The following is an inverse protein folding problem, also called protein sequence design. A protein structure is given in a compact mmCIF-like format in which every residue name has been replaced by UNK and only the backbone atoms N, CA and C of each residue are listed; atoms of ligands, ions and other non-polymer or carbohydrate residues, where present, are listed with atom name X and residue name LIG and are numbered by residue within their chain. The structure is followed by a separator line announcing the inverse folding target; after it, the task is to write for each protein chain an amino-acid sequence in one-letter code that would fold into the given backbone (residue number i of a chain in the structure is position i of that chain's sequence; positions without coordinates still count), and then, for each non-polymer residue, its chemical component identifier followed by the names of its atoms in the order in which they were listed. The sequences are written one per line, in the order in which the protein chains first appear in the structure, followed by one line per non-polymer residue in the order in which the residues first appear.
data_IF_434112714302
#
_entry.id   IF_434112714302
#
_cell.length_a   1.000
_cell.length_b   1.000
_cell.length_c   1.000
_cell.angle_alpha   90.00
_cell.angle_beta   90.00
_cell.angle_gamma   90.00
#
_symmetry.space_group_name_H-M   'P 1'
#
loop_
_entity.id
_entity.type
_entity.pdbx_description
1 polymer ?
#
# COMPACT_ATOMS: atom_id res chain seq x y z
N UNK A 1 -12.03 -13.78 -22.93
CA UNK A 1 -12.19 -14.02 -21.75
C UNK A 1 -10.79 -13.71 -20.83
N UNK A 2 -10.12 -13.35 -21.09
CA UNK A 2 -8.41 -12.94 -20.55
C UNK A 2 -8.29 -12.36 -19.33
N UNK A 3 -8.22 -13.57 -18.48
CA UNK A 3 -8.21 -13.45 -16.72
C UNK A 3 -7.02 -12.29 -16.51
N UNK A 4 -7.45 -11.07 -16.20
CA UNK A 4 -6.69 -9.89 -16.07
C UNK A 4 -6.03 -10.82 -13.83
N UNK A 5 -4.73 -11.73 -14.13
CA UNK A 5 -4.39 -11.83 -12.38
C UNK A 5 -3.56 -10.70 -12.43
N UNK A 6 -3.94 -9.95 -11.54
CA UNK A 6 -3.01 -8.91 -10.71
C UNK A 6 -2.03 -9.41 -10.14
N UNK A 7 -0.74 -9.40 -10.85
CA UNK A 7 0.69 -9.82 -10.98
C UNK A 7 0.95 -9.96 -9.14
N UNK A 8 0.65 -8.76 -8.55
CA UNK A 8 0.87 -8.62 -7.03
C UNK A 8 0.41 -9.15 -5.76
N UNK A 9 -0.74 -10.35 -6.10
CA UNK A 9 -1.22 -11.08 -4.82
C UNK A 9 -0.31 -12.29 -4.31
N UNK A 10 1.05 -12.65 -5.52
CA UNK A 10 1.87 -13.39 -4.83
C UNK A 10 2.70 -13.13 -4.23
N UNK A 11 3.34 -12.24 -3.45
CA UNK A 11 3.60 -11.65 -2.11
C UNK A 11 3.19 -11.78 -0.95
N UNK A 12 2.15 -11.51 -0.64
CA UNK A 12 1.01 -11.08 0.63
C UNK A 12 1.52 -12.07 1.34
N UNK A 13 1.63 -11.85 2.64
CA UNK A 13 2.41 -12.83 3.91
C UNK A 13 1.60 -12.52 5.05
N UNK A 14 1.29 -13.73 5.22
CA UNK A 14 0.44 -13.49 7.31
C UNK A 14 1.76 -13.81 7.63
N UNK A 15 1.78 -13.01 8.76
CA UNK A 15 3.19 -12.55 9.88
C UNK A 15 2.32 -13.05 10.95
N UNK A 16 3.04 -14.27 11.91
CA UNK A 16 2.24 -14.28 12.82
C UNK A 16 3.25 -14.51 14.20
N UNK A 17 3.17 -14.07 15.15
CA UNK A 17 4.20 -13.39 16.23
C UNK A 17 3.26 -13.69 17.22
N UNK A 18 3.75 -15.01 18.10
CA UNK A 18 3.69 -15.74 19.32
C UNK A 18 4.62 -16.39 19.68
N UNK A 19 4.70 -16.20 20.92
CA UNK A 19 5.52 -16.83 21.77
C UNK A 19 5.22 -18.50 22.15
N UNK A 20 4.13 -19.03 21.99
CA UNK A 20 3.21 -19.94 22.45
C UNK A 20 3.59 -20.58 21.16
N UNK A 21 4.98 -22.09 21.11
CA UNK A 21 5.28 -22.70 20.14
C UNK A 21 3.32 -23.43 19.19
N UNK A 22 2.86 -23.99 20.03
CA UNK A 22 1.84 -24.98 19.30
C UNK A 22 0.65 -23.79 19.27
N UNK A 23 0.47 -22.64 19.36
CA UNK A 23 -0.39 -21.82 18.55
C UNK A 23 0.13 -21.51 17.73
N UNK A 24 1.78 -21.18 17.14
CA UNK A 24 2.21 -20.60 15.69
C UNK A 24 2.14 -22.31 14.84
N UNK A 25 2.23 -23.37 15.57
CA UNK A 25 1.72 -24.64 14.90
C UNK A 25 0.37 -24.56 13.89
N UNK A 26 0.11 -24.25 14.84
CA UNK A 26 -2.19 -24.52 14.40
C UNK A 26 -2.49 -23.50 13.85
N UNK A 27 -1.88 -22.64 13.90
CA UNK A 27 -2.35 -21.23 13.05
C UNK A 27 -1.48 -21.27 11.42
N UNK A 28 -0.25 -21.98 11.52
CA UNK A 28 0.49 -22.05 10.36
C UNK A 28 -0.23 -23.71 9.72
N UNK A 29 -0.96 -24.86 10.07
CA UNK A 29 -1.36 -25.52 9.76
C UNK A 29 -3.19 -25.05 9.04
N UNK A 30 -3.58 -23.75 9.88
CA UNK A 30 -4.91 -23.47 9.06
C UNK A 30 -4.69 -22.52 8.44
N UNK A 31 -3.51 -21.84 8.01
CA UNK A 31 -3.38 -20.67 6.97
C UNK A 31 -2.92 -21.69 5.81
N UNK A 32 -2.46 -22.51 6.02
CA UNK A 32 -1.76 -23.89 4.63
C UNK A 32 -2.96 -24.25 4.75
N UNK A 33 -4.35 -24.56 5.32
CA UNK A 33 -5.38 -25.34 4.42
C UNK A 33 -6.12 -24.59 4.32
N UNK A 34 -5.62 -22.94 3.81
CA UNK A 34 -6.94 -21.92 3.17
C UNK A 34 -5.70 -21.40 2.46
N UNK A 35 -4.68 -22.03 1.99
CA UNK A 35 -3.50 -21.61 0.92
C UNK A 35 -3.53 -19.87 0.71
N UNK A 36 -2.70 -19.64 2.09
CA UNK A 36 -2.59 -18.40 2.79
C UNK A 36 -0.51 -18.98 3.10
N UNK A 37 -0.05 -17.87 1.83
CA UNK A 37 1.10 -17.69 2.78
C UNK A 37 2.09 -17.24 3.92
N UNK A 38 2.39 -17.91 4.61
CA UNK A 38 2.81 -17.30 6.16
C UNK A 38 4.08 -17.21 6.50
N UNK A 39 4.40 -16.44 7.12
CA UNK A 39 5.74 -16.66 8.30
C UNK A 39 5.83 -16.44 10.03
N UNK A 40 6.10 -17.16 10.67
CA UNK A 40 5.93 -17.23 11.75
C UNK A 40 7.31 -16.68 12.58
N UNK A 41 6.89 -15.89 13.83
CA UNK A 41 8.21 -15.23 14.95
C UNK A 41 7.89 -16.00 16.19
N UNK A 42 8.79 -15.99 16.74
CA UNK A 42 8.69 -16.93 18.57
C UNK A 42 8.21 -15.22 19.67
N UNK A 43 8.96 -13.98 19.07
CA UNK A 43 9.18 -12.63 19.31
C UNK A 43 8.68 -11.96 18.73
N UNK A 44 8.52 -10.95 19.21
CA UNK A 44 8.52 -9.18 18.60
C UNK A 44 9.89 -9.21 17.87
N UNK A 45 10.85 -9.27 19.00
CA UNK A 45 12.25 -9.03 18.61
C UNK A 45 12.66 -9.73 17.58
N UNK A 46 12.37 -10.71 17.15
CA UNK A 46 12.83 -12.03 15.60
C UNK A 46 11.79 -11.05 14.78
N UNK A 47 10.99 -10.48 14.89
CA UNK A 47 9.84 -9.76 13.75
C UNK A 47 10.72 -8.55 13.17
N UNK A 48 11.25 -8.11 14.37
CA UNK A 48 11.96 -6.74 14.26
C UNK A 48 13.19 -6.79 13.04
N UNK A 49 13.92 -8.18 13.83
CA UNK A 49 15.56 -8.43 13.55
C UNK A 49 15.16 -8.75 11.99
N UNK A 50 14.07 -9.45 11.22
CA UNK A 50 13.62 -10.08 10.21
C UNK A 50 13.13 -8.72 9.23
N UNK A 51 12.46 -7.77 10.09
CA UNK A 51 12.63 -6.28 8.95
C UNK A 51 13.82 -5.60 8.84
N UNK A 52 14.15 -5.54 10.06
CA UNK A 52 15.95 -5.23 9.36
C UNK A 52 17.04 -5.36 8.60
N UNK A 53 16.78 -7.33 8.56
CA UNK A 53 17.19 -7.68 7.41
C UNK A 53 17.07 -7.48 5.92
N UNK A 54 15.73 -7.19 6.38
CA UNK A 54 14.93 -6.46 4.56
C UNK A 54 15.86 -5.23 4.15
N UNK A 55 15.91 -4.60 4.94
CA UNK A 55 16.55 -2.78 5.09
C UNK A 55 18.25 -3.11 4.66
N UNK A 56 18.90 -4.05 5.04
CA UNK A 56 20.16 -4.11 4.58
C UNK A 56 20.84 -4.57 3.91
N UNK A 57 19.88 -5.52 2.74
CA UNK A 57 20.90 -5.56 1.22
C UNK A 57 20.79 -4.84 0.23
N UNK A 58 21.48 -4.09 0.47
CA UNK A 58 22.71 -2.88 0.22
C UNK A 58 23.18 -3.79 -1.07
N UNK A 59 23.17 -4.45 -1.92
CA UNK A 59 23.55 -4.96 -3.11
C UNK A 59 22.42 -4.67 -4.36
N UNK A 60 21.65 -4.06 -3.95
CA UNK A 60 20.59 -4.15 -5.39
C UNK A 60 20.34 -2.21 -5.35
N UNK A 61 20.47 -2.36 -6.57
CA UNK A 61 19.93 -0.82 -7.16
C UNK A 61 18.34 -0.74 -6.82
N UNK A 62 17.36 -1.84 -6.23
CA UNK A 62 16.20 -1.68 -6.04
C UNK A 62 15.81 -0.95 -4.88
N UNK A 63 14.83 -0.25 -4.69
CA UNK A 63 14.47 0.35 -3.78
C UNK A 63 13.39 -1.14 -2.80
N UNK A 64 13.63 -0.97 -1.28
CA UNK A 64 13.48 -2.04 -0.66
C UNK A 64 11.85 -2.31 -0.89
N UNK A 65 11.40 -3.64 -0.93
CA UNK A 65 10.27 -4.31 -1.28
C UNK A 65 9.29 -3.95 -0.37
N UNK A 66 8.24 -3.15 -0.41
CA UNK A 66 7.42 -2.98 0.88
C UNK A 66 6.93 -4.13 1.13
N UNK A 67 7.29 -4.77 2.35
CA UNK A 67 6.53 -5.53 2.94
C UNK A 67 4.80 -5.64 2.97
N UNK A 68 4.69 -6.74 2.01
CA UNK A 68 3.01 -6.35 1.91
C UNK A 68 2.25 -7.64 2.63
N UNK A 69 1.42 -7.96 3.59
CA UNK A 69 0.69 -8.73 4.22
C UNK A 69 -0.02 -8.20 5.77
N UNK A 70 -0.64 -9.18 6.69
CA UNK A 70 -0.85 -8.71 7.67
C UNK A 70 -0.58 -9.69 8.79
N UNK A 71 -0.24 -8.05 10.46
CA UNK A 71 0.52 -9.17 11.65
C UNK A 71 -1.25 -9.73 12.40
N UNK A 72 -0.64 -11.27 12.33
CA UNK A 72 -1.55 -11.98 13.64
C UNK A 72 -0.45 -11.93 14.77
N UNK A 73 -1.12 -10.89 15.74
CA UNK A 73 -0.18 -10.68 17.05
C UNK A 73 -0.58 -10.95 18.52
N UNK A 74 0.22 -11.92 19.12
CA UNK A 74 -0.36 -11.98 20.38
C UNK A 74 0.25 -10.57 21.28
N UNK A 75 -0.91 -10.22 22.10
CA UNK A 75 -0.32 -9.51 23.00
C UNK A 75 0.29 -9.35 24.00
N UNK A 76 0.43 -10.76 24.64
CA UNK A 76 1.63 -10.63 25.79
C UNK A 76 2.31 -11.82 25.56
N UNK A 77 3.42 -11.37 25.37
CA UNK A 77 4.82 -12.52 25.42
C UNK A 77 5.96 -11.78 26.16
N UNK A 78 6.64 -12.56 26.37
CA UNK A 78 8.14 -12.08 27.26
C UNK A 78 9.09 -11.00 26.43
N UNK A 79 9.52 -10.20 26.99
CA UNK A 79 10.15 -9.54 26.43
C UNK A 79 9.55 -7.91 25.99
N UNK A 80 9.40 -7.77 24.63
CA UNK A 80 8.30 -6.82 24.20
C UNK A 80 7.39 -7.34 23.69
N UNK A 81 6.14 -6.70 24.72
CA UNK A 81 4.49 -6.53 24.28
C UNK A 81 4.30 -6.27 22.71
N UNK A 82 2.91 -7.17 22.51
CA UNK A 82 2.35 -6.89 21.26
C UNK A 82 1.97 -5.44 20.81
N UNK A 83 1.26 -4.80 21.80
CA UNK A 83 1.00 -2.94 21.75
C UNK A 83 2.37 -2.08 22.02
N UNK A 84 3.57 -2.82 21.99
CA UNK A 84 4.70 -2.11 22.03
C UNK A 84 5.47 -2.46 20.58
N UNK A 85 5.54 -3.35 20.13
CA UNK A 85 5.49 -3.65 18.57
C UNK A 85 4.57 -2.68 17.83
N UNK A 86 3.63 -2.91 18.14
CA UNK A 86 2.78 -2.21 16.88
C UNK A 86 3.12 -0.42 17.16
N UNK A 87 3.77 -0.21 18.29
CA UNK A 87 3.98 1.65 18.62
C UNK A 87 5.66 1.05 17.70
N UNK A 88 6.27 0.63 18.01
CA UNK A 88 7.41 0.58 16.73
C UNK A 88 7.52 0.56 15.70
N UNK A 89 6.37 0.03 15.51
CA UNK A 89 5.88 -0.50 13.81
C UNK A 89 5.78 0.98 13.49
N UNK A 90 4.68 1.49 14.02
CA UNK A 90 4.05 2.56 13.42
C UNK A 90 4.93 4.45 13.55
N UNK A 91 5.87 3.96 14.43
CA UNK A 91 7.19 4.98 14.34
C UNK A 91 8.02 4.71 13.12
N UNK A 92 8.35 3.51 12.64
CA UNK A 92 8.98 2.92 11.76
C UNK A 92 8.32 2.93 10.68
N UNK A 93 7.40 3.78 10.13
CA UNK A 93 6.21 3.98 9.20
C UNK A 93 5.83 2.76 8.81
N UNK A 94 6.01 1.42 9.40
CA UNK A 94 5.33 0.43 9.18
C UNK A 94 3.83 0.22 9.31
N UNK A 95 2.45 0.26 7.93
CA UNK A 95 1.22 0.29 8.02
C UNK A 95 0.75 -1.38 7.91
N UNK A 96 1.60 -2.35 7.96
CA UNK A 96 0.83 -3.46 7.68
C UNK A 96 -0.36 -3.34 8.84
N UNK A 97 -1.69 -4.15 8.10
CA UNK A 97 -2.98 -4.68 9.25
C UNK A 97 -2.51 -5.60 10.41
N UNK A 98 -2.90 -5.11 11.66
CA UNK A 98 -2.73 -6.03 12.79
C UNK A 98 -3.88 -6.44 13.28
N UNK A 99 -3.80 -7.61 13.23
CA UNK A 99 -4.89 -8.42 13.96
C UNK A 99 -3.96 -8.87 15.52
N UNK A 100 -4.76 -8.05 16.79
CA UNK A 100 -4.54 -8.39 17.87
C UNK A 100 -5.05 -9.97 18.23
N UNK A 101 -4.27 -11.21 18.65
CA UNK A 101 -4.94 -11.99 19.61
C UNK A 101 -4.32 -11.89 20.96
N UNK A 102 -5.71 -12.38 21.92
CA UNK A 102 -5.04 -12.72 23.25
C UNK A 102 -5.97 -13.81 23.81
N UNK A 103 -5.36 -14.35 25.14
CA UNK A 103 -5.98 -15.26 26.00
C UNK A 103 -6.72 -14.63 26.82
N UNK A 104 -6.26 -13.29 27.60
CA UNK A 104 -6.53 -12.25 28.58
C UNK A 104 -7.36 -11.55 27.85
N UNK A 105 -8.51 -10.63 27.65
CA UNK A 105 -8.97 -9.62 26.85
C UNK A 105 -9.30 -8.61 27.82
N UNK A 106 -8.05 -7.60 28.48
CA UNK A 106 -8.15 -6.35 28.82
C UNK A 106 -8.89 -5.44 27.90
N UNK A 107 -10.05 -5.02 27.77
CA UNK A 107 -10.68 -3.94 27.76
C UNK A 107 -9.80 -2.44 27.05
N UNK A 108 -9.13 -2.37 28.20
CA UNK A 108 -8.66 -1.34 27.97
C UNK A 108 -7.62 -1.74 27.02
N UNK A 109 -6.85 -2.76 27.12
CA UNK A 109 -5.34 -3.17 25.92
C UNK A 109 -6.11 -2.72 24.68
N UNK A 110 -7.60 -3.62 24.10
CA UNK A 110 -8.06 -3.40 22.85
C UNK A 110 -8.74 -1.84 22.27
N UNK A 111 -9.31 -1.53 23.48
CA UNK A 111 -9.02 0.17 22.76
C UNK A 111 -8.34 0.60 23.07
N UNK A 112 -6.71 0.80 23.19
CA UNK A 112 -5.42 1.23 22.91
C UNK A 112 -5.09 1.02 21.72
N UNK A 113 -5.14 -0.72 21.16
CA UNK A 113 -4.63 -0.99 20.49
C UNK A 113 -5.75 -0.55 19.23
N UNK A 114 -6.91 -0.59 19.42
CA UNK A 114 -7.61 -0.32 17.98
C UNK A 114 -8.03 1.34 17.89
N UNK A 115 -7.41 2.01 19.18
CA UNK A 115 -7.13 3.08 18.51
C UNK A 115 -5.51 4.47 18.00
N UNK A 116 -4.92 2.65 18.24
CA UNK A 116 -3.55 3.02 17.17
C UNK A 116 -3.50 2.58 15.92
N UNK A 117 -4.89 2.12 15.57
CA UNK A 117 -5.00 1.67 14.44
C UNK A 117 -4.65 -0.09 13.90
N UNK A 118 -5.46 -0.77 14.96
CA UNK A 118 -4.97 -2.39 14.23
C UNK A 118 -6.44 -2.34 13.50
N UNK A 119 -6.03 -3.63 13.08
CA UNK A 119 -7.46 -3.70 12.17
C UNK A 119 -8.52 -4.67 12.90
N UNK A 120 -7.74 -5.46 13.76
CA UNK A 120 -9.25 -6.13 14.81
C UNK A 120 -8.48 -6.62 15.63
N UNK A 121 -9.27 -6.84 17.10
CA UNK A 121 -8.43 -7.81 18.24
C UNK A 121 -9.42 -8.84 18.16
N UNK A 122 -9.30 -10.22 18.48
CA UNK A 122 -10.14 -11.60 18.38
C UNK A 122 -9.20 -11.96 20.09
N UNK A 123 -10.07 -12.18 20.92
CA UNK A 123 -10.12 -13.22 22.00
C UNK A 123 -9.86 -14.54 21.86
N UNK A 124 -8.73 -15.38 22.35
CA UNK A 124 -8.64 -16.92 22.39
C UNK A 124 -9.94 -17.43 23.63
N UNK A 125 -10.77 -18.38 23.07
CA UNK A 125 -10.49 -19.13 21.99
C UNK A 125 -11.33 -18.62 20.40
N UNK A 126 -10.46 -18.83 19.32
CA UNK A 126 -10.77 -18.03 18.12
C UNK A 126 -11.26 -19.21 17.29
N UNK A 127 -12.37 -18.67 16.64
CA UNK A 127 -13.34 -19.44 15.59
C UNK A 127 -12.45 -18.93 14.29
N UNK A 128 -11.92 -20.43 13.75
CA UNK A 128 -11.02 -20.48 12.71
C UNK A 128 -11.56 -19.49 11.82
N UNK A 129 -12.51 -19.47 11.22
CA UNK A 129 -13.50 -18.78 10.49
C UNK A 129 -13.53 -17.64 10.51
N UNK A 130 -13.50 -16.83 11.87
CA UNK A 130 -13.36 -15.93 11.95
C UNK A 130 -12.28 -15.20 11.59
N UNK A 131 -10.95 -15.89 12.11
CA UNK A 131 -9.64 -15.87 11.61
C UNK A 131 -9.39 -15.29 10.65
N UNK A 132 -9.49 -16.51 9.64
CA UNK A 132 -9.61 -16.63 8.21
C UNK A 132 -10.11 -15.32 7.29
N UNK A 133 -11.33 -14.95 7.55
CA UNK A 133 -12.44 -13.42 7.55
C UNK A 133 -11.38 -12.40 7.74
N UNK A 134 -10.82 -12.59 8.88
CA UNK A 134 -10.01 -11.29 9.23
C UNK A 134 -9.05 -10.77 8.70
N UNK A 135 -7.50 -11.78 8.41
CA UNK A 135 -6.63 -11.96 7.21
C UNK A 135 -6.97 -11.74 6.47
N UNK A 136 -8.17 -12.84 5.40
CA UNK A 136 -8.50 -12.20 4.39
C UNK A 136 -9.17 -10.66 4.07
N UNK A 137 -9.37 -9.89 4.75
CA UNK A 137 -10.09 -8.47 4.96
C UNK A 137 -8.49 -8.01 5.02
N UNK A 138 -7.91 -7.75 5.67
CA UNK A 138 -6.80 -7.40 5.91
C UNK A 138 -6.14 -7.51 4.70
N UNK A 139 -5.39 -8.54 3.97
CA UNK A 139 -4.42 -8.69 3.24
C UNK A 139 -5.40 -8.29 1.72
N UNK A 140 -6.92 -8.44 1.59
CA UNK A 140 -7.36 -7.26 0.55
C UNK A 140 -7.27 -5.60 0.84
N UNK A 141 -7.41 -5.35 2.06
CA UNK A 141 -7.22 -3.51 2.14
C UNK A 141 -5.78 -3.37 2.03
N UNK A 142 -4.76 -4.11 2.37
CA UNK A 142 -3.64 -3.75 1.65
C UNK A 142 -2.92 -4.18 0.17
N UNK A 143 -3.66 -5.03 -0.72
CA UNK A 143 -3.63 -4.85 -2.10
C UNK A 143 -4.63 -3.66 -2.59
N UNK A 144 -5.32 -3.23 -1.87
CA UNK A 144 -5.76 -2.03 -2.39
C UNK A 144 -5.46 -0.48 -2.38
N UNK A 145 -4.29 -0.64 -0.66
CA UNK A 145 -3.66 0.58 -0.73
C UNK A 145 -2.38 0.43 -1.43
N UNK A 146 -1.82 -0.69 -1.55
CA UNK A 146 -0.75 -0.81 -2.50
C UNK A 146 -1.26 -0.61 -4.19
N UNK A 147 -2.24 -1.14 -4.58
CA UNK A 147 -2.33 -0.63 -6.07
C UNK A 147 -2.29 0.74 -6.22
N UNK A 148 -3.24 1.35 -5.32
CA UNK A 148 -3.36 2.91 -4.93
C UNK A 148 -2.37 3.63 -5.01
N UNK A 149 -1.23 3.33 -4.16
CA UNK A 149 0.54 3.79 -4.44
C UNK A 149 0.55 3.61 -5.42
N UNK A 150 0.84 2.63 -5.98
CA UNK A 150 1.19 2.33 -8.00
C UNK A 150 0.60 3.09 -8.86
N UNK A 151 -0.64 3.60 -8.88
CA UNK A 151 -1.44 4.37 -9.66
C UNK A 151 -0.93 5.77 -9.05
N UNK A 152 -1.03 6.29 -8.19
CA UNK A 152 -0.59 7.51 -7.57
C UNK A 152 0.99 7.90 -8.29
N UNK A 153 2.13 6.83 -8.31
CA UNK A 153 3.49 6.83 -8.78
C UNK A 153 3.52 7.17 -10.54
N UNK A 154 2.47 5.92 -10.59
CA UNK A 154 2.34 6.08 -12.21
C UNK A 154 1.84 7.61 -12.63
N UNK A 155 0.75 8.20 -12.19
CA UNK A 155 0.59 9.14 -12.22
C UNK A 155 1.44 10.41 -12.60
N UNK A 156 2.07 10.54 -11.35
CA UNK A 156 3.77 11.94 -10.93
C UNK A 156 4.66 11.73 -12.16
N UNK A 157 4.54 10.00 -12.61
CA UNK A 157 5.72 9.81 -13.58
C UNK A 157 5.59 10.16 -14.89
N UNK A 158 3.72 9.98 -14.73
CA UNK A 158 2.82 10.63 -16.57
C UNK A 158 3.58 11.84 -16.63
N UNK A 159 3.11 12.63 -15.25
CA UNK A 159 3.01 14.36 -15.16
C UNK A 159 4.44 14.90 -15.48
N UNK A 160 5.49 13.91 -14.59
CA UNK A 160 7.36 14.25 -14.60
C UNK A 160 7.63 14.21 -15.91
N UNK A 161 7.26 13.49 -17.05
CA UNK A 161 7.98 13.13 -18.09
C UNK A 161 7.20 14.29 -19.15
N UNK A 162 6.89 14.76 -18.78
CA UNK A 162 6.31 16.17 -19.81
C UNK A 162 7.37 17.13 -19.81
N UNK A 163 7.94 17.48 -20.91
CA UNK A 163 9.04 18.78 -20.85
C UNK A 163 8.24 20.14 -20.48
N UNK A 164 9.03 21.22 -19.96
CA UNK A 164 8.43 22.14 -19.63
C UNK A 164 7.28 22.93 -20.57
N UNK A 165 6.80 23.02 -22.14
CA UNK A 165 6.27 23.29 -23.21
C UNK A 165 5.03 22.64 -22.69
N UNK A 166 5.40 21.04 -22.73
CA UNK A 166 4.66 20.28 -22.63
C UNK A 166 3.29 20.39 -21.47
N UNK A 167 4.45 20.62 -19.95
CA UNK A 167 3.43 21.37 -19.21
C UNK A 167 2.14 22.53 -19.49
N UNK A 168 3.19 23.20 -19.70
CA UNK A 168 2.29 24.43 -19.86
C UNK A 168 0.90 24.36 -21.03
N UNK A 169 1.35 23.80 -21.91
CA UNK A 169 -0.06 22.80 -23.06
C UNK A 169 -0.47 22.02 -21.96
N UNK A 170 -0.24 21.05 -21.83
CA UNK A 170 -1.05 20.30 -20.26
C UNK A 170 -1.67 21.13 -19.40
N UNK A 171 -1.55 22.12 -19.00
CA UNK A 171 -2.48 22.71 -17.88
C UNK A 171 -3.30 23.82 -18.59
N UNK A 172 -3.04 24.15 -19.66
CA UNK A 172 -4.24 25.08 -20.55
C UNK A 172 -5.28 23.95 -21.03
N UNK A 173 -4.70 23.24 -21.63
CA UNK A 173 -5.94 22.15 -22.57
C UNK A 173 -6.88 21.73 -21.31
N UNK A 174 -6.11 21.38 -20.37
CA UNK A 174 -6.93 20.71 -19.18
C UNK A 174 -7.58 21.93 -18.32
N UNK A 175 -7.62 23.13 -18.74
CA UNK A 175 -7.94 24.46 -18.02
C UNK A 175 -9.63 24.36 -19.17
N UNK A 176 -9.61 23.63 -20.16
CA UNK A 176 -10.39 23.96 -21.51
C UNK A 176 -9.95 25.18 -22.13
N UNK A 177 -8.86 26.14 -22.96
CA UNK A 177 -8.34 26.32 -23.32
C UNK A 177 -8.36 26.01 -24.60
N UNK A 178 -8.60 26.72 -25.81
CA UNK A 178 -8.79 26.61 -27.28
C UNK A 178 -7.21 27.02 -27.90
N UNK A 179 -7.28 25.94 -28.90
CA UNK A 179 -5.39 26.19 -29.19
C UNK A 179 -5.16 27.49 -29.77
N UNK A 180 -5.99 28.23 -30.15
CA UNK A 180 -5.81 29.47 -30.81
C UNK A 180 -5.34 30.89 -29.33
N UNK A 181 -5.58 30.19 -28.00
CA UNK A 181 -5.47 31.15 -26.88
C UNK A 181 -4.25 30.47 -26.53
N UNK A 182 -4.04 29.57 -26.63
CA UNK A 182 -3.13 29.26 -26.13
C UNK A 182 -1.69 28.98 -26.95
N UNK A 183 -2.06 29.37 -27.87
CA UNK A 183 -0.62 29.84 -29.08
C UNK A 183 -0.51 30.95 -28.96
N UNK A 184 -1.55 32.05 -28.32
CA UNK A 184 -1.25 33.53 -27.90
C UNK A 184 -0.74 33.44 -26.76
N UNK A 185 -0.53 32.74 -26.03
CA UNK A 185 -0.79 32.95 -24.60
C UNK A 185 0.69 32.71 -24.76
N UNK A 186 1.33 31.48 -25.18
CA UNK A 186 2.51 30.60 -25.08
C UNK A 186 3.89 31.37 -26.47
N UNK A 187 3.29 31.70 -26.74
CA UNK A 187 3.70 32.69 -28.10
C UNK A 187 4.35 31.77 -29.17
N UNK A 188 3.65 31.11 -29.65
CA UNK A 188 3.95 30.08 -30.69
C UNK A 188 2.51 29.52 -31.52
N UNK A 189 2.81 29.03 -32.47
CA UNK A 189 1.97 28.42 -33.53
C UNK A 189 0.52 27.72 -33.07
N UNK A 190 -0.04 27.51 -33.83
CA UNK A 190 -1.35 26.73 -33.32
C UNK A 190 -0.90 25.67 -33.57
N UNK A 191 0.08 25.36 -34.75
CA UNK A 191 0.29 23.90 -35.45
C UNK A 191 1.69 23.06 -33.90
N UNK A 192 2.30 24.61 -33.87
CA UNK A 192 3.24 23.53 -32.43
C UNK A 192 2.33 23.76 -31.17
N UNK A 193 1.19 23.99 -31.04
CA UNK A 193 0.21 23.49 -29.95
C UNK A 193 -0.15 22.17 -30.33
N UNK A 194 -1.05 21.91 -31.81
CA UNK A 194 -1.51 20.20 -32.19
C UNK A 194 -0.16 19.68 -31.59
N UNK A 195 1.65 19.78 -31.52
CA UNK A 195 2.16 19.13 -32.01
C UNK A 195 2.67 18.61 -30.51
N UNK A 196 2.57 19.85 -29.52
CA UNK A 196 2.63 19.30 -27.96
C UNK A 196 1.32 18.89 -27.52
N UNK A 197 0.18 18.80 -28.18
CA UNK A 197 -1.45 18.14 -27.26
C UNK A 197 -0.72 16.44 -27.96
N UNK A 198 -0.33 16.30 -29.00
CA UNK A 198 -0.19 15.10 -29.18
C UNK A 198 1.04 14.64 -28.26
N UNK A 199 1.76 15.16 -28.42
CA UNK A 199 3.02 14.58 -27.24
C UNK A 199 2.61 14.31 -25.83
N UNK A 200 1.88 14.91 -25.36
CA UNK A 200 0.97 15.47 -23.87
C UNK A 200 0.22 13.98 -24.13
N UNK A 201 -0.94 13.95 -25.02
CA UNK A 201 -1.85 12.83 -25.22
C UNK A 201 -1.04 11.10 -25.49
N UNK A 202 0.04 11.40 -25.68
CA UNK A 202 0.57 10.60 -25.60
C UNK A 202 1.85 9.77 -24.71
N UNK A 203 2.31 10.33 -23.88
CA UNK A 203 3.02 10.85 -22.62
C UNK A 203 2.15 10.53 -21.52
N UNK A 204 1.27 11.34 -21.54
CA UNK A 204 0.04 10.46 -20.73
C UNK A 204 -1.00 9.10 -20.62
N UNK A 205 -0.47 8.89 -21.39
CA UNK A 205 -1.37 7.45 -22.28
C UNK A 205 -3.21 7.89 -22.45
N UNK A 206 -2.90 9.13 -23.01
CA UNK A 206 -4.46 9.82 -22.40
C UNK A 206 -5.19 9.36 -24.22
N UNK A 207 -6.71 8.57 -24.19
CA UNK A 207 -6.61 8.61 -25.57
C UNK A 207 -7.80 9.72 -25.68
N UNK A 208 -8.81 10.34 -24.98
CA UNK A 208 -9.62 11.54 -25.14
C UNK A 208 -9.34 12.54 -23.73
N UNK A 209 -9.49 14.02 -24.32
CA UNK A 209 -9.76 15.57 -23.30
C UNK A 209 -9.48 14.92 -22.03
N UNK A 210 -11.36 14.26 -22.17
CA UNK A 210 -11.60 13.56 -20.58
C UNK A 210 -10.31 13.33 -19.39
N UNK A 211 -9.58 12.05 -20.63
CA UNK A 211 -8.50 11.14 -19.71
C UNK A 211 -7.61 12.17 -19.08
N UNK A 212 -7.00 13.17 -19.55
CA UNK A 212 -6.06 14.23 -20.01
C UNK A 212 -6.93 15.07 -18.57
N UNK A 213 -8.25 15.54 -18.26
CA UNK A 213 -8.73 16.46 -17.66
C UNK A 213 -8.91 15.21 -15.86
N UNK A 214 -9.58 13.65 -16.10
CA UNK A 214 -9.09 12.88 -14.71
C UNK A 214 -7.59 13.19 -14.00
N UNK A 215 -6.56 12.98 -15.29
CA UNK A 215 -5.31 12.20 -14.52
C UNK A 215 -5.01 13.89 -14.19
N UNK A 216 -5.13 15.17 -14.77
CA UNK A 216 -4.71 16.52 -14.08
C UNK A 216 -5.13 16.45 -12.53
N UNK A 217 -6.81 16.19 -12.23
CA UNK A 217 -7.54 16.11 -10.97
C UNK A 217 -6.66 15.50 -9.81
N UNK A 218 -6.28 14.14 -10.61
CA UNK A 218 -5.59 12.88 -9.84
C UNK A 218 -4.58 13.56 -9.07
N UNK A 219 -3.80 14.29 -10.02
CA UNK A 219 -2.43 14.55 -9.96
C UNK A 219 -2.48 15.85 -9.01
N UNK A 220 -3.18 16.99 -8.91
CA UNK A 220 -3.44 17.69 -8.14
C UNK A 220 -4.39 17.36 -6.50
N UNK A 221 -4.97 16.00 -6.97
CA UNK A 221 -4.76 15.82 -5.44
C UNK A 221 -4.10 15.21 -4.67
N UNK A 222 -3.11 14.04 -5.34
CA UNK A 222 -1.66 13.60 -4.70
C UNK A 222 -0.88 14.85 -4.24
N UNK A 223 -1.14 15.62 -4.67
CA UNK A 223 -0.24 16.81 -4.38
C UNK A 223 -0.76 17.78 -2.98
N UNK A 224 -1.97 17.59 -3.09
CA UNK A 224 -2.43 18.82 -2.47
C UNK A 224 -2.61 18.18 -0.74
N UNK A 225 -2.27 16.78 -0.65
CA UNK A 225 -2.18 15.48 0.69
C UNK A 225 -0.22 15.89 0.83
N UNK A 226 0.40 16.51 0.54
CA UNK A 226 1.29 16.49 1.26
C UNK A 226 1.56 18.31 1.22
#
# INVERSE_FOLDING_TARGET
MTSNQTPHLYNQRVFIIDDDRAVRDAMEMLLDANGLSHQSFRSAEHFIDFLDSLGNDVNTDSSPVPLTGVLVLDIRMPGMTGLELQATLLDRGCQLPIIFITGHGDIPMAVEAMRRGALDFLRKPILESTLIERIKHGLQSEADKEQQRINQSQIIAMVNSLSERERQVFEKVTAGDANKIIAADLDISERTVEVHRANVMKKCQAKTLADLVRLEIEYQLIHRNF
#
